data_IF_958264607323
#
_entry.id   IF_958264607323
#
_cell.length_a   1.000
_cell.length_b   1.000
_cell.length_c   1.000
_cell.angle_alpha   90.00
_cell.angle_beta   90.00
_cell.angle_gamma   90.00
#
_symmetry.space_group_name_H-M   'P 1'
#
loop_
_entity.id
_entity.type
_entity.pdbx_description
1 polymer ?
#
# COMPACT_ATOMS: atom_id res chain seq x y z
N UNK A 1 -22.10 9.47 -38.22
CA UNK A 1 -21.68 8.23 -37.60
C UNK A 1 -20.63 7.62 -37.01
N UNK A 2 -20.72 8.44 -35.89
CA UNK A 2 -19.49 8.28 -34.84
C UNK A 2 -19.98 8.54 -33.40
N UNK A 3 -21.45 8.21 -32.90
CA UNK A 3 -22.03 9.01 -31.59
C UNK A 3 -22.13 7.74 -29.98
N UNK A 4 -22.18 6.65 -31.60
CA UNK A 4 -22.72 5.05 -30.71
C UNK A 4 -21.74 4.57 -29.81
N UNK A 5 -20.45 4.84 -29.89
CA UNK A 5 -19.33 3.80 -29.44
C UNK A 5 -18.79 4.50 -28.13
N UNK A 6 -19.11 6.12 -27.43
CA UNK A 6 -18.82 6.32 -26.33
C UNK A 6 -19.45 5.80 -25.58
N UNK A 7 -21.23 5.72 -25.57
CA UNK A 7 -22.38 5.77 -24.56
C UNK A 7 -22.11 4.09 -24.08
N UNK A 8 -21.63 3.23 -24.80
CA UNK A 8 -21.76 1.52 -24.54
C UNK A 8 -20.25 1.34 -23.66
N UNK A 9 -19.36 2.17 -23.26
CA UNK A 9 -18.38 1.94 -22.69
C UNK A 9 -18.66 2.53 -20.99
N UNK A 10 -19.58 3.32 -21.44
CA UNK A 10 -20.27 4.26 -20.16
C UNK A 10 -20.94 3.50 -18.97
N UNK A 11 -21.66 2.44 -19.62
CA UNK A 11 -22.99 2.30 -19.52
C UNK A 11 -22.26 0.51 -18.50
N UNK A 12 -21.21 0.12 -18.99
CA UNK A 12 -20.31 -1.15 -19.00
C UNK A 12 -19.62 -0.88 -17.50
N UNK A 13 -19.24 0.30 -17.04
CA UNK A 13 -18.73 0.35 -15.97
C UNK A 13 -19.55 0.86 -14.77
N UNK A 14 -20.70 1.39 -14.91
CA UNK A 14 -21.86 2.34 -14.22
C UNK A 14 -23.10 0.63 -13.56
N UNK A 15 -22.22 -0.30 -14.26
CA UNK A 15 -23.28 -1.44 -14.06
C UNK A 15 -22.82 -2.39 -12.83
N UNK A 16 -21.08 -2.53 -12.50
CA UNK A 16 -20.15 -3.16 -11.73
C UNK A 16 -20.37 -2.11 -10.66
N UNK A 17 -19.92 -1.13 -10.95
CA UNK A 17 -20.50 0.30 -9.62
C UNK A 17 -21.43 0.53 -9.00
N UNK A 18 -22.76 0.56 -9.83
CA UNK A 18 -23.50 -0.01 -8.83
C UNK A 18 -23.89 -1.07 -7.87
N UNK A 19 -23.83 -2.39 -8.04
CA UNK A 19 -24.21 -3.12 -7.61
C UNK A 19 -22.84 -3.36 -6.30
N UNK A 20 -21.73 -2.62 -6.39
CA UNK A 20 -20.88 -2.69 -5.13
C UNK A 20 -21.72 -1.28 -4.23
N UNK A 21 -22.02 -0.79 -5.06
CA UNK A 21 -22.93 0.90 -4.27
C UNK A 21 -24.25 0.53 -3.80
N UNK A 22 -24.93 -0.79 -4.33
CA UNK A 22 -26.26 -1.12 -3.72
C UNK A 22 -26.36 -2.09 -2.13
N UNK A 23 -25.05 -2.81 -2.32
CA UNK A 23 -25.10 -3.86 -0.80
C UNK A 23 -24.49 -2.81 0.40
N UNK A 24 -24.10 -1.47 -0.02
CA UNK A 24 -23.11 -0.57 1.41
C UNK A 24 -23.34 0.54 1.19
N UNK A 25 -24.33 1.28 1.81
CA UNK A 25 -24.41 2.68 2.13
C UNK A 25 -23.15 3.36 2.30
N UNK A 26 -22.98 4.22 1.74
CA UNK A 26 -21.54 4.97 2.07
C UNK A 26 -20.72 5.47 2.99
N UNK A 27 -21.97 5.56 4.34
CA UNK A 27 -22.46 6.05 5.29
C UNK A 27 -21.20 4.47 6.61
N UNK A 28 -22.09 3.40 5.82
CA UNK A 28 -21.07 2.30 6.03
C UNK A 28 -19.80 2.11 6.20
N UNK A 29 -19.59 2.13 5.29
CA UNK A 29 -18.27 2.13 4.45
C UNK A 29 -17.32 2.69 5.65
N UNK A 30 -17.57 4.27 5.60
CA UNK A 30 -16.88 5.26 6.26
C UNK A 30 -16.64 4.97 7.69
N UNK A 31 -17.74 4.45 8.44
CA UNK A 31 -17.59 3.89 9.55
C UNK A 31 -16.85 2.44 9.95
N UNK A 32 -16.92 1.47 8.74
CA UNK A 32 -16.18 0.44 9.13
C UNK A 32 -14.32 0.98 8.79
N UNK A 33 -14.08 1.57 8.02
CA UNK A 33 -12.91 2.20 7.73
C UNK A 33 -12.25 2.97 9.18
N UNK A 34 -13.89 3.66 9.73
CA UNK A 34 -12.87 4.11 11.18
C UNK A 34 -12.34 3.19 12.15
N UNK A 35 -13.22 2.11 12.47
CA UNK A 35 -13.28 1.34 13.53
C UNK A 35 -12.23 0.31 12.89
N UNK A 36 -11.25 0.16 11.65
CA UNK A 36 -10.47 -0.88 11.01
C UNK A 36 -9.23 0.17 11.12
N UNK A 37 -9.47 1.73 10.76
CA UNK A 37 -8.27 2.06 10.28
C UNK A 37 -7.71 2.79 11.81
N UNK A 38 -8.20 2.90 12.79
CA UNK A 38 -7.49 3.08 13.97
C UNK A 38 -6.91 2.38 14.70
N UNK A 39 -7.23 0.86 14.61
CA UNK A 39 -6.66 -0.15 15.34
C UNK A 39 -4.92 -0.64 14.56
N UNK A 40 -5.43 -0.20 13.64
CA UNK A 40 -4.39 -0.65 12.35
C UNK A 40 -3.63 0.40 12.64
N UNK A 41 -3.51 1.49 12.45
CA UNK A 41 -3.15 2.86 12.47
C UNK A 41 -2.00 2.58 14.25
N UNK A 42 -2.70 2.39 15.54
CA UNK A 42 -2.10 2.23 16.50
C UNK A 42 -1.06 1.09 16.59
N UNK A 43 -1.50 0.14 15.52
CA UNK A 43 -1.04 -1.38 15.58
C UNK A 43 0.38 -0.66 14.87
N UNK A 44 0.84 0.06 13.91
CA UNK A 44 1.93 0.58 12.79
C UNK A 44 2.47 1.73 13.80
N UNK A 45 1.85 2.33 14.61
CA UNK A 45 2.83 3.35 15.50
C UNK A 45 3.71 2.55 16.55
N UNK A 46 2.97 0.97 17.05
CA UNK A 46 3.48 0.38 18.61
C UNK A 46 4.97 0.02 17.40
N UNK A 47 4.42 -0.97 16.61
CA UNK A 47 5.50 -1.78 15.39
C UNK A 47 6.91 -0.58 15.31
N UNK A 48 6.87 0.80 15.07
CA UNK A 48 7.77 1.33 14.84
C UNK A 48 8.04 2.19 15.94
N UNK A 49 7.82 2.47 16.83
CA UNK A 49 8.36 2.72 18.10
C UNK A 49 9.22 1.32 18.55
N UNK A 50 8.45 -0.07 18.52
CA UNK A 50 9.05 -1.11 18.82
C UNK A 50 10.39 -1.21 18.17
N UNK A 51 10.33 -1.15 16.84
CA UNK A 51 11.78 -1.69 15.95
C UNK A 51 12.88 -0.70 16.36
N UNK A 52 12.03 0.70 16.21
CA UNK A 52 13.22 1.62 16.75
C UNK A 52 13.49 1.57 18.20
N UNK A 53 12.97 1.32 19.26
CA UNK A 53 13.38 1.30 20.69
C UNK A 53 14.76 0.03 21.15
N UNK A 54 14.50 -1.46 19.75
CA UNK A 54 15.38 -2.21 20.02
C UNK A 54 16.74 -1.99 18.93
N UNK A 55 17.40 -1.69 20.25
CA UNK A 55 19.14 -1.89 18.86
C UNK A 55 19.28 -3.24 18.55
N UNK A 56 19.81 -3.59 18.37
CA UNK A 56 19.27 -5.03 18.11
C UNK A 56 18.56 -5.63 16.44
N UNK A 57 17.16 -4.81 16.92
CA UNK A 57 16.31 -5.27 15.49
C UNK A 57 16.94 -4.22 14.73
N UNK A 58 17.15 -2.64 14.81
CA UNK A 58 18.02 -2.36 13.79
C UNK A 58 19.02 -2.34 12.89
N UNK A 59 20.38 -3.70 13.77
CA UNK A 59 21.59 -3.82 12.87
C UNK A 59 21.31 -4.92 11.94
N UNK A 60 20.06 -5.88 11.63
CA UNK A 60 19.91 -6.73 11.32
C UNK A 60 19.47 -6.61 9.50
N UNK A 61 20.40 -6.61 8.81
CA UNK A 61 20.03 -6.22 7.21
C UNK A 61 18.77 -6.54 6.83
N UNK A 62 17.76 -7.98 7.31
CA UNK A 62 16.52 -7.86 6.84
C UNK A 62 15.51 -6.71 7.22
N UNK A 63 15.88 -6.12 8.46
CA UNK A 63 14.78 -5.35 8.94
C UNK A 63 14.82 -4.11 8.68
N UNK A 64 15.67 -3.40 7.47
CA UNK A 64 15.75 -2.17 6.82
C UNK A 64 14.70 -2.28 6.08
N UNK A 65 14.36 -3.67 4.89
CA UNK A 65 12.96 -3.73 3.83
C UNK A 65 11.74 -3.63 5.10
N UNK A 66 11.57 -3.99 6.17
CA UNK A 66 10.30 -3.90 6.87
C UNK A 66 10.10 -2.43 7.47
N UNK A 67 11.46 -1.91 7.84
CA UNK A 67 11.01 -0.40 8.61
C UNK A 67 10.51 0.50 6.92
N UNK A 68 10.97 0.20 5.68
CA UNK A 68 10.60 0.86 4.69
C UNK A 68 9.48 0.56 3.93
N UNK A 69 8.70 -1.21 4.26
CA UNK A 69 7.16 -0.70 3.98
C UNK A 69 5.95 -0.05 5.46
N UNK A 70 6.90 -0.36 6.43
CA UNK A 70 6.22 0.23 8.00
C UNK A 70 6.10 1.89 7.42
N UNK A 71 7.10 2.38 7.27
CA UNK A 71 7.45 4.12 6.77
C UNK A 71 6.40 4.60 5.43
N UNK A 72 6.25 3.48 4.13
CA UNK A 72 5.50 3.78 3.48
C UNK A 72 4.23 3.63 3.66
N UNK A 73 3.59 2.78 4.51
CA UNK A 73 2.65 2.26 4.92
C UNK A 73 1.96 3.14 5.88
N UNK A 74 2.75 3.61 6.57
CA UNK A 74 2.08 4.99 7.66
C UNK A 74 2.14 6.57 6.71
N UNK A 75 2.81 6.48 5.95
CA UNK A 75 2.03 8.03 5.17
C UNK A 75 1.10 7.29 3.66
N UNK A 76 0.82 6.34 3.27
CA UNK A 76 -0.33 5.91 3.06
C UNK A 76 -1.93 6.16 4.10
N UNK A 77 -1.64 5.87 4.83
CA UNK A 77 -2.54 5.56 6.16
C UNK A 77 -3.15 6.83 6.63
N UNK A 78 -2.09 8.03 6.33
CA UNK A 78 -2.19 9.62 6.87
C UNK A 78 -2.60 10.05 5.94
N UNK A 79 -2.75 10.27 4.55
CA UNK A 79 -3.40 10.75 3.31
C UNK A 79 -4.92 9.84 2.62
N UNK A 80 -4.23 8.53 2.75
CA UNK A 80 -5.22 7.77 1.55
C UNK A 80 -6.34 7.71 2.86
N UNK A 81 -6.49 7.00 3.78
CA UNK A 81 -7.52 6.82 4.56
C UNK A 81 -8.50 8.45 4.95
N UNK A 82 -8.06 9.29 5.13
CA UNK A 82 -8.87 10.63 5.68
C UNK A 82 -9.56 11.12 4.52
N UNK A 83 -8.75 10.93 2.95
CA UNK A 83 -9.11 11.18 1.65
C UNK A 83 -10.21 10.09 1.37
N UNK A 84 -10.37 9.19 1.58
CA UNK A 84 -11.49 8.31 1.75
C UNK A 84 -12.60 8.53 2.34
N UNK A 85 -12.78 8.37 3.39
CA UNK A 85 -13.47 8.75 4.44
C UNK A 85 -14.43 10.09 4.39
N UNK A 86 -13.28 10.86 3.99
CA UNK A 86 -14.13 12.44 3.56
C UNK A 86 -14.82 11.83 2.06
N UNK A 87 -14.42 11.26 1.35
CA UNK A 87 -15.27 11.16 -0.12
C UNK A 87 -16.28 10.00 0.02
N UNK A 88 -16.29 9.07 0.92
CA UNK A 88 -17.44 8.57 1.28
C UNK A 88 -18.54 8.94 2.00
N UNK A 89 -17.75 10.53 2.70
CA UNK A 89 -19.20 10.73 3.68
C UNK A 89 -19.43 11.92 3.00
N UNK A 90 -19.10 12.84 2.23
CA UNK A 90 -18.86 14.56 1.28
C UNK A 90 -19.36 13.61 -0.37
N UNK A 91 -19.31 12.73 -0.47
CA UNK A 91 -19.12 12.62 -2.32
C UNK A 91 -18.11 13.67 -3.00
N UNK A 92 -17.25 13.97 -2.43
CA UNK A 92 -15.91 14.88 -2.95
C UNK A 92 -15.22 14.84 -2.22
N UNK A 93 -13.58 14.86 -2.93
CA UNK A 93 -12.46 15.65 -2.28
C UNK A 93 -12.14 16.25 -1.48
N UNK A 94 -10.81 15.74 -0.63
CA UNK A 94 -11.01 16.93 0.53
C UNK A 94 -10.58 18.45 -0.19
N UNK A 95 -10.03 18.29 -1.37
CA UNK A 95 -9.43 18.96 -2.18
C UNK A 95 -9.57 18.94 -3.25
N UNK A 96 -10.23 20.23 -4.13
CA UNK A 96 -11.02 19.59 -5.66
C UNK A 96 -10.26 20.46 -6.46
N UNK A 97 -8.77 20.09 -5.85
CA UNK A 97 -7.45 20.74 -6.83
C UNK A 97 -7.06 19.35 -7.89
N UNK A 98 -6.68 19.69 -9.22
CA UNK A 98 -6.85 18.69 -10.02
C UNK A 98 -5.33 18.00 -9.70
N UNK A 99 -4.61 18.40 -9.53
CA UNK A 99 -3.00 18.12 -8.82
C UNK A 99 -3.09 17.30 -7.79
N UNK A 100 -3.81 17.74 -6.64
CA UNK A 100 -4.46 16.74 -5.61
C UNK A 100 -4.59 15.09 -5.78
N UNK A 101 -5.63 15.61 -6.58
CA UNK A 101 -6.79 14.12 -7.19
C UNK A 101 -4.99 13.42 -7.89
N UNK A 102 -4.51 13.49 -9.04
CA UNK A 102 -3.22 13.32 -9.43
C UNK A 102 -2.69 12.73 -8.33
N UNK A 103 -2.01 13.48 -7.52
CA UNK A 103 -1.41 13.07 -6.58
C UNK A 103 -1.85 11.53 -5.33
N UNK A 104 -3.20 11.47 -5.46
CA UNK A 104 -3.65 10.71 -4.52
C UNK A 104 -3.87 9.70 -5.23
N UNK A 105 -4.36 9.87 -6.49
CA UNK A 105 -4.31 8.43 -7.34
C UNK A 105 -3.02 8.11 -7.16
N UNK A 106 -1.91 8.87 -7.49
CA UNK A 106 -0.70 8.19 -8.22
C UNK A 106 0.13 7.06 -6.98
N UNK A 107 -0.47 8.10 -5.65
CA UNK A 107 0.31 7.48 -4.29
C UNK A 107 -1.01 5.98 -4.50
N UNK A 108 -2.00 6.13 -4.49
CA UNK A 108 -2.84 4.72 -4.16
C UNK A 108 -2.47 3.71 -5.43
N UNK A 109 -2.31 4.16 -6.97
CA UNK A 109 -1.36 3.25 -7.78
C UNK A 109 -0.27 2.65 -7.85
N UNK A 110 0.52 3.64 -7.26
CA UNK A 110 2.11 2.95 -6.88
C UNK A 110 2.27 2.98 -6.07
N UNK A 111 2.06 3.21 -4.56
CA UNK A 111 3.05 2.70 -3.31
C UNK A 111 2.58 1.60 -2.68
N UNK A 112 0.70 1.68 -3.21
CA UNK A 112 0.18 -0.03 -2.86
C UNK A 112 0.59 -0.63 -3.46
N UNK A 113 0.79 -1.24 -4.56
CA UNK A 113 1.70 -2.72 -5.48
C UNK A 113 2.85 -2.67 -4.84
N UNK A 114 3.69 -1.13 -4.50
CA UNK A 114 5.15 -1.74 -3.94
C UNK A 114 4.88 -2.11 -2.47
N UNK A 115 4.00 -2.16 -1.94
CA UNK A 115 4.40 -2.33 -0.65
C UNK A 115 3.94 -3.78 -0.51
N UNK A 116 2.94 -3.87 -1.55
CA UNK A 116 2.76 -5.78 -2.01
C UNK A 116 4.30 -6.54 -2.10
N UNK A 117 4.44 -5.96 -2.96
CA UNK A 117 5.95 -6.61 -3.93
C UNK A 117 7.03 -6.29 -2.51
N UNK A 118 7.04 -5.48 -2.09
CA UNK A 118 8.13 -5.80 -1.03
C UNK A 118 7.66 -6.25 -0.06
N UNK A 119 6.94 -6.73 0.83
CA UNK A 119 6.33 -7.58 1.37
C UNK A 119 6.39 -9.09 1.05
N UNK A 120 5.83 -9.52 -0.15
CA UNK A 120 5.90 -10.45 -0.71
C UNK A 120 7.98 -10.70 -0.63
N UNK A 121 8.76 -9.64 -1.21
CA UNK A 121 10.00 -10.00 -1.34
C UNK A 121 10.39 -9.96 0.47
N UNK A 122 10.10 -9.23 1.14
CA UNK A 122 10.83 -9.68 2.55
C UNK A 122 9.98 -11.59 2.79
N UNK A 123 9.27 -11.77 2.31
CA UNK A 123 9.06 -13.01 2.94
C UNK A 123 9.90 -14.45 2.47
N UNK A 124 9.94 -13.82 0.93
CA UNK A 124 10.75 -14.61 -0.18
C UNK A 124 12.61 -14.26 1.27
N UNK A 125 12.87 -13.57 1.39
CA UNK A 125 14.18 -13.08 1.77
C UNK A 125 14.26 -13.82 3.19
N UNK A 126 13.45 -14.15 4.13
CA UNK A 126 12.92 -14.90 5.27
C UNK A 126 13.17 -15.91 4.58
N UNK A 127 11.89 -16.92 4.05
CA UNK A 127 12.31 -18.13 3.53
C UNK A 127 13.71 -18.70 3.08
N UNK A 128 14.60 -17.98 2.02
CA UNK A 128 15.65 -18.07 1.64
C UNK A 128 16.70 -18.34 2.97
N UNK A 129 16.85 -17.48 3.79
CA UNK A 129 17.19 -17.47 5.11
C UNK A 129 17.11 -18.40 6.15
N UNK A 130 15.81 -18.86 6.05
CA UNK A 130 15.71 -20.41 6.88
C UNK A 130 16.25 -21.01 5.90
N UNK A 131 15.89 -21.71 5.19
CA UNK A 131 15.83 -23.31 4.13
C UNK A 131 17.85 -23.28 3.45
N UNK A 132 18.32 -22.10 2.72
CA UNK A 132 19.06 -22.04 2.18
C UNK A 132 20.66 -20.85 3.09
N UNK A 133 20.71 -21.50 4.32
CA UNK A 133 21.77 -20.49 4.83
C UNK A 133 23.53 -20.75 4.21
N UNK A 134 23.32 -21.55 3.59
CA UNK A 134 24.51 -22.11 2.83
C UNK A 134 24.56 -20.81 1.83
N UNK A 135 23.53 -20.32 0.62
CA UNK A 135 23.15 -19.16 -0.64
C UNK A 135 23.82 -17.98 0.10
N UNK A 136 23.39 -17.61 1.35
CA UNK A 136 24.16 -16.62 2.28
C UNK A 136 24.84 -16.13 2.61
N UNK A 137 25.99 -17.14 2.61
CA UNK A 137 27.68 -17.36 3.08
C UNK A 137 28.38 -16.98 1.86
N UNK A 138 27.71 -16.82 0.40
CA UNK A 138 28.89 -16.11 -0.62
C UNK A 138 28.53 -14.63 -0.42
N UNK A 139 29.12 -13.57 -0.46
CA UNK A 139 29.03 -12.24 -0.69
C UNK A 139 28.09 -11.70 -1.91
N UNK A 140 28.26 -12.82 -2.80
CA UNK A 140 27.10 -12.60 -4.10
C UNK A 140 25.88 -12.94 -4.11
N UNK A 141 25.17 -13.82 -3.20
CA UNK A 141 23.90 -13.95 -2.86
C UNK A 141 23.31 -13.18 -1.92
N UNK A 142 24.31 -12.56 -0.96
CA UNK A 142 23.63 -11.31 0.13
C UNK A 142 23.72 -10.12 -0.92
N UNK A 143 24.09 -10.20 -2.29
CA UNK A 143 24.10 -8.44 -2.37
C UNK A 143 22.91 -8.46 -3.80
N UNK A 144 22.53 -10.11 -4.30
CA UNK A 144 21.54 -10.09 -5.40
C UNK A 144 20.38 -10.56 -4.41
N UNK A 145 20.56 -10.53 -3.21
CA UNK A 145 18.96 -10.49 -2.38
C UNK A 145 18.79 -9.50 -1.72
N UNK A 146 20.01 -8.23 -1.33
CA UNK A 146 19.67 -6.58 -1.30
C UNK A 146 19.42 -5.65 -2.02
N UNK A 147 19.73 -6.32 -3.64
CA UNK A 147 19.65 -5.00 -4.47
C UNK A 147 18.62 -5.18 -5.16
N UNK A 148 17.51 -6.83 -5.05
CA UNK A 148 16.50 -7.17 -6.08
C UNK A 148 15.65 -6.32 -5.83
N UNK A 149 14.94 -5.69 -4.70
CA UNK A 149 14.01 -4.91 -4.16
C UNK A 149 13.64 -3.49 -4.77
N UNK A 150 14.93 -2.63 -5.11
CA UNK A 150 15.16 -1.61 -5.89
C UNK A 150 15.23 -1.59 -7.82
N UNK A 151 15.58 -3.04 -7.69
CA UNK A 151 15.50 -3.31 -9.01
C UNK A 151 13.76 -3.41 -9.40
N UNK A 152 13.19 -4.34 -8.91
CA UNK A 152 12.06 -4.56 -8.95
C UNK A 152 11.17 -3.16 -9.38
N UNK A 153 10.86 -2.46 -8.53
CA UNK A 153 10.51 -0.63 -8.00
C UNK A 153 10.82 -0.34 -9.02
N UNK A 154 11.84 0.23 -9.61
CA UNK A 154 12.59 0.92 -11.05
C UNK A 154 11.74 0.13 -12.27
N UNK A 155 11.63 -1.21 -12.42
CA UNK A 155 10.88 -1.80 -13.56
C UNK A 155 9.72 -1.65 -13.77
N UNK A 156 8.65 -1.15 -12.63
CA UNK A 156 6.97 -0.84 -12.26
C UNK A 156 6.83 0.46 -12.80
#
# INVERSE_FOLDING_TARGET
MQVDMKETIINGNNSVQSVYGLLFSASMRSYILLIVGIPSFMCYVFIIVYVLTNRNHRSAPNNYCLLIILNLQFFCNIIDIPSEIYFYREGRVIFENAIYCYIWQFLAYTIWPINVILLAWAAFERHILIFHDRFLRSKRGNICLHYAPPLIIITY
#
